data_IF_923874762972
#
_entry.id   IF_923874762972
#
_cell.length_a   1.000
_cell.length_b   1.000
_cell.length_c   1.000
_cell.angle_alpha   90.00
_cell.angle_beta   90.00
_cell.angle_gamma   90.00
#
_symmetry.space_group_name_H-M   'P 1'
#
loop_
_entity.id
_entity.type
_entity.pdbx_description
1 polymer ?
#
# COMPACT_ATOMS: atom_id res chain seq x y z
N UNK A 1 -50.33 -87.73 47.47
CA UNK A 1 -50.95 -87.44 47.97
C UNK A 1 -50.56 -85.61 48.34
N UNK A 2 -51.12 -84.82 47.10
CA UNK A 2 -52.04 -83.69 47.32
C UNK A 2 -51.68 -82.40 47.87
N UNK A 3 -51.89 -81.31 47.42
CA UNK A 3 -52.23 -80.17 47.60
C UNK A 3 -51.50 -78.87 48.26
N UNK A 4 -51.43 -78.28 47.68
CA UNK A 4 -50.78 -76.48 48.31
C UNK A 4 -51.81 -75.67 49.05
N UNK A 5 -50.94 -74.17 49.03
CA UNK A 5 -50.26 -73.39 49.26
C UNK A 5 -50.37 -72.10 50.83
N UNK A 6 -50.12 -70.77 50.16
CA UNK A 6 -49.08 -69.96 49.75
C UNK A 6 -48.57 -69.41 51.07
N UNK A 7 -47.83 -67.99 50.58
CA UNK A 7 -47.27 -66.64 50.82
C UNK A 7 -45.88 -65.99 51.55
N UNK A 8 -45.03 -65.61 50.65
CA UNK A 8 -43.92 -64.93 50.59
C UNK A 8 -44.16 -63.50 51.46
N UNK A 9 -42.97 -62.61 51.48
CA UNK A 9 -41.54 -63.00 51.02
C UNK A 9 -39.92 -62.46 51.94
N UNK A 10 -39.59 -62.36 52.18
CA UNK A 10 -38.08 -61.16 51.99
C UNK A 10 -36.82 -61.53 51.38
N UNK A 11 -36.31 -60.77 50.29
CA UNK A 11 -35.12 -61.22 49.53
C UNK A 11 -33.63 -60.44 50.56
N UNK A 12 -32.30 -60.89 50.78
CA UNK A 12 -31.53 -60.66 51.34
C UNK A 12 -30.68 -59.90 50.16
N UNK A 13 -29.82 -58.99 50.20
CA UNK A 13 -29.13 -58.53 49.24
C UNK A 13 -28.18 -57.31 50.02
N UNK A 14 -27.08 -57.53 50.53
CA UNK A 14 -25.59 -57.88 50.12
C UNK A 14 -24.73 -56.39 49.87
N UNK A 15 -23.60 -56.24 50.20
CA UNK A 15 -22.26 -55.79 50.05
C UNK A 15 -22.45 -54.08 49.82
N UNK A 16 -21.73 -53.65 51.26
CA UNK A 16 -19.99 -52.96 50.76
C UNK A 16 -19.82 -52.56 49.60
N UNK A 17 -19.19 -51.27 49.09
CA UNK A 17 -18.03 -50.78 48.44
C UNK A 17 -17.70 -49.54 48.23
N UNK A 18 -16.35 -48.92 48.07
CA UNK A 18 -15.54 -48.29 48.89
C UNK A 18 -15.74 -46.84 48.36
N UNK A 19 -14.86 -45.91 49.28
CA UNK A 19 -14.44 -44.19 48.89
C UNK A 19 -13.54 -44.18 47.23
N UNK A 20 -14.63 -43.10 47.22
CA UNK A 20 -13.91 -42.82 45.61
C UNK A 20 -13.59 -40.98 46.12
N UNK A 21 -12.72 -40.62 45.77
CA UNK A 21 -11.90 -39.22 45.59
C UNK A 21 -12.44 -39.08 44.36
N UNK A 22 -13.38 -37.99 44.81
CA UNK A 22 -13.75 -36.99 43.21
C UNK A 22 -12.50 -36.06 42.25
N UNK A 23 -12.22 -36.61 41.91
CA UNK A 23 -11.49 -35.52 40.87
C UNK A 23 -11.96 -35.22 39.62
N UNK A 24 -12.61 -33.76 39.76
CA UNK A 24 -13.14 -32.72 38.69
C UNK A 24 -12.05 -32.65 37.22
N UNK A 25 -12.52 -33.71 36.13
CA UNK A 25 -11.93 -33.37 35.63
C UNK A 25 -12.43 -31.94 34.36
N UNK A 26 -12.01 -30.81 34.98
CA UNK A 26 -12.04 -29.51 34.02
C UNK A 26 -11.04 -29.70 32.04
N UNK A 27 -11.82 -30.37 31.43
CA UNK A 27 -11.19 -30.42 30.24
C UNK A 27 -11.04 -29.06 29.33
N UNK A 28 -9.85 -28.38 29.98
CA UNK A 28 -9.83 -26.92 29.30
C UNK A 28 -9.19 -27.00 27.89
N UNK A 29 -9.88 -27.13 27.29
CA UNK A 29 -9.69 -26.95 25.52
C UNK A 29 -8.75 -25.57 25.67
N UNK A 30 -7.81 -25.56 26.13
CA UNK A 30 -6.89 -24.50 25.49
C UNK A 30 -6.17 -24.58 23.82
N UNK A 31 -7.31 -23.93 23.37
CA UNK A 31 -6.85 -23.63 21.75
C UNK A 31 -5.44 -22.63 21.79
N UNK A 32 -4.81 -23.99 21.38
CA UNK A 32 -3.41 -22.85 21.01
C UNK A 32 -2.91 -22.12 19.74
N UNK A 33 -4.18 -20.77 19.91
CA UNK A 33 -3.73 -20.21 18.95
C UNK A 33 -2.45 -19.12 18.30
N UNK A 34 -1.44 -19.75 19.22
CA UNK A 34 0.03 -18.85 19.29
C UNK A 34 0.64 -19.40 17.42
N UNK A 35 -0.17 -20.21 16.88
CA UNK A 35 1.27 -20.67 15.74
C UNK A 35 -0.23 -20.47 14.15
N UNK A 36 -0.94 -20.12 14.04
CA UNK A 36 -1.83 -19.53 12.96
C UNK A 36 -0.68 -19.15 11.83
N UNK A 37 -0.18 -19.73 10.95
CA UNK A 37 0.63 -18.80 10.15
C UNK A 37 -0.33 -18.19 8.95
N UNK A 38 -0.45 -17.34 9.21
CA UNK A 38 -0.78 -16.30 8.20
C UNK A 38 -0.34 -16.19 6.68
N UNK A 39 -1.16 -17.31 5.76
CA UNK A 39 -0.75 -16.88 4.43
C UNK A 39 -0.82 -16.26 3.72
N UNK A 40 -0.19 -16.00 3.27
CA UNK A 40 -0.06 -14.64 2.05
C UNK A 40 -0.34 -15.26 0.76
N UNK A 41 -0.84 -14.92 -0.49
CA UNK A 41 -0.37 -14.95 -1.59
C UNK A 41 -0.11 -13.57 -2.65
N UNK A 42 1.15 -13.69 -3.36
CA UNK A 42 1.54 -12.41 -4.07
C UNK A 42 0.84 -12.63 -5.87
N UNK A 43 0.21 -11.80 -5.94
CA UNK A 43 -0.47 -11.83 -7.87
C UNK A 43 0.67 -10.70 -7.93
N UNK A 44 1.18 -10.75 -8.91
CA UNK A 44 2.19 -9.78 -10.04
C UNK A 44 1.51 -9.45 -11.42
N UNK A 45 1.69 -8.14 -11.92
CA UNK A 45 1.25 -7.94 -12.84
C UNK A 45 2.33 -8.38 -13.52
N UNK A 46 2.12 -7.84 -15.44
CA UNK A 46 3.52 -7.74 -16.28
C UNK A 46 4.39 -7.18 -16.32
N UNK A 47 5.28 -7.36 -16.39
CA UNK A 47 6.97 -6.31 -16.18
C UNK A 47 6.90 -5.46 -17.76
N UNK A 48 7.50 -4.33 -16.73
CA UNK A 48 7.87 -3.27 -18.25
C UNK A 48 9.32 -3.22 -18.18
N UNK A 49 9.69 -2.98 -18.73
CA UNK A 49 11.74 -2.42 -18.87
C UNK A 49 11.49 -1.54 -18.73
N UNK A 50 12.62 -1.36 -17.64
CA UNK A 50 13.24 -0.25 -17.11
C UNK A 50 15.10 -0.31 -16.98
N UNK A 51 15.50 0.84 -17.51
CA UNK A 51 16.92 0.81 -17.90
C UNK A 51 17.29 -0.30 -18.14
N UNK A 52 18.65 -1.26 -17.87
CA UNK A 52 19.02 -2.85 -18.26
C UNK A 52 18.17 -3.70 -17.04
N UNK A 53 16.54 -3.42 -16.42
CA UNK A 53 16.43 -4.57 -15.76
C UNK A 53 15.02 -3.88 -15.82
N UNK A 54 13.99 -4.32 -15.32
CA UNK A 54 12.44 -4.35 -14.95
C UNK A 54 11.47 -3.71 -14.09
N UNK A 55 10.49 -3.30 -14.25
CA UNK A 55 9.72 -2.55 -13.24
C UNK A 55 8.44 -3.80 -12.81
N UNK A 56 7.72 -4.23 -11.79
CA UNK A 56 6.78 -5.32 -11.63
C UNK A 56 5.66 -4.97 -10.92
N UNK A 57 4.61 -4.63 -10.96
CA UNK A 57 3.41 -4.15 -10.29
C UNK A 57 3.20 -5.87 -9.30
N UNK A 58 2.62 -5.08 -8.13
CA UNK A 58 2.08 -6.53 -7.82
C UNK A 58 0.99 -6.38 -6.52
N UNK A 59 0.12 -7.30 -5.99
CA UNK A 59 -0.58 -6.84 -4.72
C UNK A 59 -0.41 -8.46 -3.92
N UNK A 60 -0.17 -8.13 -2.70
CA UNK A 60 -0.55 -9.46 -1.89
C UNK A 60 -1.38 -9.06 -0.79
N UNK A 61 -2.41 -10.84 -1.17
CA UNK A 61 -3.78 -10.78 -0.48
C UNK A 61 -3.52 -11.85 0.76
N UNK A 62 -4.16 -11.82 1.61
CA UNK A 62 -4.17 -12.36 2.79
C UNK A 62 -5.29 -14.09 2.80
N UNK A 63 -5.45 -14.71 3.36
CA UNK A 63 -5.80 -15.89 3.17
C UNK A 63 -7.53 -15.57 3.35
N UNK A 64 -8.19 -14.56 3.68
CA UNK A 64 -9.35 -13.97 3.96
C UNK A 64 -9.92 -13.48 2.81
N UNK A 65 -8.92 -13.05 1.50
CA UNK A 65 -9.05 -12.55 0.56
C UNK A 65 -9.08 -11.02 0.33
N UNK A 66 -8.53 -10.21 1.22
CA UNK A 66 -8.64 -8.81 1.92
C UNK A 66 -6.80 -8.52 0.75
N UNK A 67 -6.72 -7.39 0.33
CA UNK A 67 -5.18 -7.31 -0.03
C UNK A 67 -4.73 -6.06 1.23
N UNK A 68 -3.65 -6.23 1.39
CA UNK A 68 -2.62 -6.19 2.72
C UNK A 68 -1.82 -5.06 2.33
N UNK A 69 -1.44 -5.16 0.26
CA UNK A 69 -0.13 -4.53 -0.31
C UNK A 69 -0.37 -4.24 -1.36
N UNK A 70 0.25 -3.06 -1.24
CA UNK A 70 0.18 -3.08 -3.51
C UNK A 70 1.37 -2.75 -3.90
N UNK A 71 2.15 -3.40 -4.98
CA UNK A 71 3.69 -2.23 -4.67
C UNK A 71 4.05 -2.68 -6.61
N UNK A 72 5.15 -1.75 -6.36
CA UNK A 72 6.50 -2.51 -7.59
C UNK A 72 8.03 -3.10 -6.83
N UNK A 73 7.75 -4.14 -8.02
CA UNK A 73 9.42 -4.55 -7.79
C UNK A 73 10.12 -4.22 -8.97
N UNK A 74 11.51 -3.42 -8.51
CA UNK A 74 11.99 -2.47 -9.68
C UNK A 74 13.22 -3.23 -9.75
N UNK A 75 13.84 -4.29 -10.16
CA UNK A 75 15.43 -5.13 -10.41
C UNK A 75 16.21 -4.26 -10.25
N UNK A 76 17.45 -4.81 -9.45
CA UNK A 76 18.32 -4.15 -9.25
C UNK A 76 18.90 -3.37 -10.22
N UNK A 77 18.81 -4.36 -11.25
CA UNK A 77 19.37 -3.88 -12.92
C UNK A 77 19.21 -2.37 -13.39
N UNK A 78 17.33 -2.36 -12.74
CA UNK A 78 16.61 -0.97 -13.37
C UNK A 78 17.77 0.14 -13.04
N UNK A 79 18.15 0.28 -12.29
CA UNK A 79 18.93 1.62 -11.44
C UNK A 79 20.37 1.95 -12.81
N UNK A 80 20.55 0.62 -13.61
CA UNK A 80 21.65 0.79 -14.93
C UNK A 80 21.03 0.95 -15.94
N UNK A 81 21.79 2.05 -17.38
CA UNK A 81 21.24 2.27 -18.41
C UNK A 81 20.02 3.09 -18.37
N UNK A 82 19.89 3.71 -17.52
CA UNK A 82 19.02 4.71 -17.45
C UNK A 82 19.54 5.79 -18.35
N UNK A 83 18.26 6.18 -19.05
CA UNK A 83 18.61 7.62 -19.69
C UNK A 83 18.72 8.75 -18.49
N UNK A 84 19.94 9.67 -19.74
CA UNK A 84 20.99 10.89 -19.13
C UNK A 84 19.93 12.29 -19.26
N UNK A 85 19.68 12.27 -20.14
CA UNK A 85 18.17 13.33 -20.42
C UNK A 85 16.51 12.98 -20.04
N UNK A 86 16.12 14.02 -19.59
CA UNK A 86 14.82 13.95 -19.78
C UNK A 86 14.13 14.17 -20.99
N UNK A 87 13.02 12.88 -21.08
CA UNK A 87 12.50 13.23 -22.39
C UNK A 87 11.48 14.31 -22.38
N UNK A 88 11.07 14.88 -23.50
CA UNK A 88 9.76 16.02 -23.40
C UNK A 88 8.78 15.50 -24.56
N UNK A 89 7.91 14.70 -24.70
CA UNK A 89 6.98 14.07 -23.18
C UNK A 89 7.98 13.44 -21.94
N UNK A 90 7.72 13.12 -20.73
CA UNK A 90 8.41 12.30 -20.43
C UNK A 90 7.80 10.49 -20.43
N UNK A 91 8.90 10.11 -20.55
CA UNK A 91 8.51 8.07 -20.96
C UNK A 91 7.79 7.82 -19.53
N UNK A 92 6.64 7.51 -19.94
CA UNK A 92 5.48 7.04 -18.79
C UNK A 92 6.00 5.49 -19.48
N UNK A 93 6.17 5.01 -18.33
CA UNK A 93 6.16 3.69 -17.69
C UNK A 93 4.91 3.03 -16.82
N UNK A 94 3.66 2.46 -17.74
CA UNK A 94 2.77 2.20 -17.07
C UNK A 94 2.84 0.97 -16.56
N UNK A 95 2.27 0.44 -15.78
CA UNK A 95 2.66 -0.94 -14.45
C UNK A 95 1.18 -1.11 -14.43
N UNK A 96 0.45 -1.85 -15.02
CA UNK A 96 -1.15 -2.63 -14.65
C UNK A 96 -0.96 -3.76 -13.53
N UNK A 97 -1.78 -3.00 -12.44
CA UNK A 97 -2.13 -4.02 -11.22
C UNK A 97 -2.66 -5.34 -12.25
N UNK A 98 -2.38 -6.21 -11.17
CA UNK A 98 -3.31 -7.92 -11.43
C UNK A 98 -4.85 -7.48 -10.91
N UNK A 99 -5.42 -8.19 -11.79
CA UNK A 99 -7.09 -8.47 -10.94
C UNK A 99 -7.35 -8.71 -9.61
N UNK A 100 -6.75 -8.84 -9.17
CA UNK A 100 -6.63 -9.44 -7.34
C UNK A 100 -6.23 -7.64 -6.70
N UNK A 101 -5.68 -7.10 -7.55
CA UNK A 101 -5.75 -5.18 -6.82
C UNK A 101 -7.13 -4.44 -6.95
N UNK A 102 -8.27 -5.53 -7.28
CA UNK A 102 -9.53 -4.30 -7.67
C UNK A 102 -10.26 -4.01 -6.23
N UNK A 103 -10.14 -4.84 -5.18
CA UNK A 103 -10.40 -4.16 -3.92
C UNK A 103 -9.71 -2.90 -3.41
N UNK A 104 -8.25 -2.95 -4.03
CA UNK A 104 -8.01 -1.62 -3.85
C UNK A 104 -8.47 -0.44 -4.36
N UNK A 105 -7.85 1.15 -4.04
CA UNK A 105 -8.25 1.94 -4.89
C UNK A 105 -7.56 2.00 -6.19
N UNK A 106 -6.48 1.45 -6.31
CA UNK A 106 -5.41 1.63 -7.02
C UNK A 106 -5.78 0.96 -8.56
N UNK A 107 -5.68 1.51 -9.55
CA UNK A 107 -5.56 0.90 -10.84
C UNK A 107 -4.32 0.48 -11.54
N UNK A 108 -3.71 1.51 -11.64
CA UNK A 108 -2.38 1.23 -12.11
C UNK A 108 -1.06 2.00 -11.63
N UNK A 109 -0.06 1.61 -11.86
CA UNK A 109 1.57 2.82 -11.40
C UNK A 109 1.84 3.56 -12.36
N UNK A 110 1.78 4.58 -12.75
CA UNK A 110 2.85 5.59 -13.70
C UNK A 110 4.09 5.58 -12.83
N UNK A 111 5.42 5.00 -13.85
CA UNK A 111 6.79 5.28 -12.82
C UNK A 111 7.12 5.71 -14.06
N UNK A 112 7.95 6.82 -13.37
CA UNK A 112 8.90 7.88 -13.98
C UNK A 112 10.15 7.99 -13.87
N UNK A 113 10.94 8.13 -14.45
CA UNK A 113 12.31 8.60 -14.11
C UNK A 113 12.57 10.10 -14.53
N UNK A 114 13.24 10.30 -13.59
CA UNK A 114 13.57 11.87 -14.15
C UNK A 114 15.27 11.84 -13.47
N UNK A 115 15.86 12.43 -15.06
CA UNK A 115 17.54 12.00 -14.65
C UNK A 115 18.51 13.63 -14.11
N UNK A 116 17.39 14.78 -14.16
CA UNK A 116 17.73 15.73 -13.61
C UNK A 116 17.24 16.18 -12.60
N UNK A 117 16.05 15.35 -12.05
CA UNK A 117 15.00 15.74 -10.55
C UNK A 117 14.00 16.90 -11.23
N UNK A 118 13.79 17.35 -10.21
CA UNK A 118 12.17 18.35 -10.40
C UNK A 118 12.69 19.49 -9.96
N UNK A 119 11.94 20.59 -10.22
CA UNK A 119 12.20 22.06 -9.24
C UNK A 119 11.41 21.92 -8.02
N UNK A 120 11.67 22.66 -7.25
CA UNK A 120 12.62 23.47 -7.54
C UNK A 120 14.42 22.62 -7.09
N UNK A 121 15.06 22.91 -8.23
CA UNK A 121 16.34 21.92 -8.72
C UNK A 121 17.55 21.94 -7.28
N UNK A 122 17.43 22.62 -6.79
CA UNK A 122 18.14 23.23 -5.29
C UNK A 122 17.76 22.21 -4.99
N UNK A 123 16.61 21.90 -4.56
CA UNK A 123 16.12 21.02 -3.09
C UNK A 123 15.93 19.54 -3.84
N UNK A 124 15.43 19.59 -4.76
CA UNK A 124 14.68 17.95 -6.00
C UNK A 124 15.27 17.83 -7.36
N UNK A 125 16.73 18.54 -7.15
CA UNK A 125 17.30 18.22 -8.41
C UNK A 125 18.16 17.04 -8.51
N UNK A 126 18.29 16.19 -7.19
CA UNK A 126 19.05 14.81 -7.09
C UNK A 126 18.19 13.84 -7.95
N UNK A 127 18.87 12.70 -9.17
CA UNK A 127 17.82 12.05 -10.14
C UNK A 127 16.84 11.46 -9.23
N UNK A 128 15.92 10.94 -9.79
CA UNK A 128 14.52 10.06 -9.13
C UNK A 128 13.61 9.29 -9.57
N UNK A 129 13.29 8.49 -9.11
CA UNK A 129 11.73 7.78 -9.70
C UNK A 129 11.15 8.21 -8.62
N UNK A 130 9.47 8.60 -9.52
CA UNK A 130 8.52 8.95 -9.10
C UNK A 130 7.24 7.65 -9.60
N UNK A 131 6.90 7.01 -8.31
CA UNK A 131 5.45 6.06 -8.64
C UNK A 131 4.46 6.41 -8.26
N UNK A 132 3.70 6.99 -8.95
CA UNK A 132 2.53 7.25 -9.26
C UNK A 132 1.31 6.24 -9.13
N UNK A 133 0.88 5.78 -7.86
CA UNK A 133 -0.30 4.87 -7.42
C UNK A 133 -1.58 5.53 -8.28
N UNK A 134 -2.18 5.41 -9.28
CA UNK A 134 -3.29 6.23 -9.71
C UNK A 134 -4.70 5.14 -9.15
N UNK A 135 -5.59 6.12 -8.79
CA UNK A 135 -6.92 5.81 -8.40
C UNK A 135 -7.87 6.17 -9.70
N UNK A 136 -7.91 6.66 -10.59
CA UNK A 136 -8.65 7.03 -11.62
C UNK A 136 -8.04 5.78 -12.72
N UNK A 137 -8.98 5.30 -14.11
CA UNK A 137 -7.99 4.41 -14.91
C UNK A 137 -6.93 5.36 -15.45
N UNK A 138 -6.41 4.73 -16.86
CA UNK A 138 -5.14 5.52 -17.10
C UNK A 138 -5.66 6.74 -18.29
N UNK A 139 -6.69 5.93 -19.27
CA UNK A 139 -7.51 7.19 -19.75
C UNK A 139 -7.89 8.17 -19.18
N UNK A 140 -8.24 8.32 -18.52
CA UNK A 140 -8.80 9.68 -17.58
C UNK A 140 -7.27 10.18 -16.78
N UNK A 141 -6.40 9.21 -16.54
CA UNK A 141 -5.30 10.31 -16.05
C UNK A 141 -4.48 11.08 -17.69
N UNK A 142 -4.52 10.66 -18.15
CA UNK A 142 -4.65 11.06 -20.28
C UNK A 142 -4.79 12.46 -20.54
N UNK A 143 -6.15 12.43 -19.71
CA UNK A 143 -7.07 13.50 -20.60
C UNK A 143 -6.58 14.80 -19.32
N UNK A 144 -5.92 14.54 -18.30
CA UNK A 144 -5.69 15.80 -17.25
C UNK A 144 -5.09 16.89 -18.43
N UNK A 145 -5.62 17.79 -18.98
CA UNK A 145 -4.52 18.71 -19.40
C UNK A 145 -5.40 20.07 -18.88
N UNK A 146 -4.81 20.85 -17.76
CA UNK A 146 -4.92 21.79 -17.11
C UNK A 146 -4.89 23.40 -18.13
N UNK A 147 -4.21 23.06 -19.45
CA UNK A 147 -4.89 23.89 -20.09
C UNK A 147 -5.85 24.54 -21.26
N UNK A 148 -6.46 22.97 -21.55
CA UNK A 148 -7.63 23.25 -21.91
C UNK A 148 -8.70 22.89 -21.01
N UNK A 149 -8.58 22.40 -19.67
CA UNK A 149 -9.96 22.48 -18.85
C UNK A 149 -8.84 23.19 -16.89
N UNK A 150 -9.46 24.49 -17.48
CA UNK A 150 -8.26 24.81 -16.30
C UNK A 150 -9.34 25.41 -15.01
N UNK A 151 -10.65 25.15 -15.49
CA UNK A 151 -11.92 25.10 -14.39
C UNK A 151 -11.46 23.78 -13.62
N UNK A 152 -11.62 22.69 -14.09
CA UNK A 152 -10.81 21.05 -13.22
C UNK A 152 -9.79 21.16 -12.42
N UNK A 153 -8.58 21.98 -13.20
CA UNK A 153 -7.48 21.89 -12.84
C UNK A 153 -7.57 22.61 -11.56
N UNK A 154 -8.04 24.13 -11.58
CA UNK A 154 -8.12 24.89 -10.40
C UNK A 154 -8.61 24.20 -9.54
N UNK A 155 -9.61 23.07 -8.75
CA UNK A 155 -10.40 23.19 -8.38
C UNK A 155 -9.95 21.82 -7.60
N UNK A 156 -9.43 22.08 -6.01
CA UNK A 156 -8.85 21.32 -4.95
C UNK A 156 -9.63 20.71 -4.22
N UNK A 157 -9.34 19.80 -3.35
CA UNK A 157 -10.40 18.58 -2.99
C UNK A 157 -10.28 19.83 -1.40
N UNK A 158 -11.93 19.34 -0.50
CA UNK A 158 -12.69 19.70 0.62
C UNK A 158 -11.73 19.32 1.50
N UNK A 159 -11.01 20.04 2.72
CA UNK A 159 -10.22 19.86 3.49
C UNK A 159 -10.46 18.20 4.24
N UNK A 160 -11.62 18.02 4.59
CA UNK A 160 -12.26 16.47 5.14
C UNK A 160 -11.08 15.68 4.24
N UNK A 161 -10.98 15.51 2.77
CA UNK A 161 -10.80 14.83 1.98
C UNK A 161 -8.81 14.43 1.92
N UNK A 162 -8.26 15.70 2.94
CA UNK A 162 -7.14 15.75 2.59
C UNK A 162 -6.41 15.51 3.92
N UNK A 163 -5.10 14.93 3.52
CA UNK A 163 -4.52 14.00 4.76
C UNK A 163 -4.00 15.93 6.09
N UNK A 164 -4.11 15.69 7.12
CA UNK A 164 -3.40 17.01 7.84
C UNK A 164 -2.00 17.03 7.91
N UNK A 165 -1.91 18.33 7.34
CA UNK A 165 -0.31 18.56 7.32
C UNK A 165 0.20 18.65 5.45
N UNK A 166 -0.80 18.31 4.88
CA UNK A 166 -0.73 18.45 3.15
C UNK A 166 -1.08 20.02 2.92
N UNK A 167 -0.45 20.11 2.16
CA UNK A 167 -0.72 21.84 1.62
C UNK A 167 -0.54 20.74 0.18
N UNK A 168 -1.41 21.64 -1.11
CA UNK A 168 -1.29 21.81 -2.33
C UNK A 168 0.24 22.86 -2.46
N UNK A 169 0.84 22.47 -4.06
CA UNK A 169 2.29 22.75 -4.25
C UNK A 169 1.48 24.47 -3.98
N UNK A 170 2.72 25.35 -3.40
CA UNK A 170 2.45 26.81 -3.68
C UNK A 170 2.20 27.41 -4.90
N UNK A 171 1.25 28.37 -5.09
CA UNK A 171 1.02 29.18 -6.27
C UNK A 171 -0.34 28.99 -6.57
N UNK A 172 -0.82 29.67 -8.01
CA UNK A 172 -2.24 29.32 -8.75
C UNK A 172 -2.39 27.90 -9.01
N UNK A 173 -3.48 26.94 -8.32
CA UNK A 173 -3.67 25.83 -8.53
C UNK A 173 -3.42 24.98 -10.29
N UNK A 174 -3.85 25.86 -11.09
CA UNK A 174 -4.12 25.91 -12.71
C UNK A 174 -2.35 25.81 -13.30
N UNK A 175 -1.73 26.65 -12.72
CA UNK A 175 -0.59 26.62 -13.25
C UNK A 175 0.48 25.53 -12.50
N UNK A 176 0.32 25.18 -11.21
CA UNK A 176 0.79 23.74 -10.59
C UNK A 176 0.22 22.69 -11.19
N UNK A 177 -0.52 22.66 -11.49
CA UNK A 177 -1.04 21.36 -12.03
C UNK A 177 -0.77 21.11 -13.41
N UNK A 178 -0.34 19.62 -13.20
CA UNK A 178 1.04 19.44 -14.32
C UNK A 178 -0.10 18.34 -15.22
N UNK A 179 -0.11 18.22 -16.35
CA UNK A 179 -0.92 17.38 -17.71
C UNK A 179 -0.15 16.09 -16.70
N UNK A 180 -1.01 14.99 -16.64
CA UNK A 180 -1.56 13.51 -16.57
C UNK A 180 -0.58 13.71 -15.01
N UNK A 181 -0.63 14.52 -14.21
CA UNK A 181 0.06 14.41 -13.15
C UNK A 181 -1.40 15.12 -11.68
N UNK A 182 -1.70 16.24 -12.20
CA UNK A 182 -2.87 16.82 -11.48
C UNK A 182 -1.93 18.09 -10.91
N UNK A 183 -1.97 18.19 -9.80
CA UNK A 183 -1.84 18.86 -8.62
C UNK A 183 -1.27 18.46 -7.42
N UNK A 184 -0.11 18.46 -7.55
CA UNK A 184 0.50 17.84 -5.85
C UNK A 184 0.50 18.86 -4.83
N UNK A 185 0.61 17.40 -3.58
CA UNK A 185 0.44 18.01 -2.38
C UNK A 185 1.61 17.28 -1.28
N UNK A 186 1.91 18.40 -0.81
CA UNK A 186 3.56 18.33 0.06
C UNK A 186 3.04 18.05 1.47
N UNK A 187 4.05 17.24 2.52
CA UNK A 187 3.77 17.22 3.73
C UNK A 187 4.69 18.38 4.28
N UNK A 188 4.06 19.71 5.18
CA UNK A 188 4.73 20.51 5.51
C UNK A 188 5.76 20.31 6.36
N UNK A 189 5.81 18.89 7.49
CA UNK A 189 6.31 18.69 8.46
C UNK A 189 7.89 18.06 7.80
N UNK A 190 7.93 17.97 6.70
CA UNK A 190 9.06 17.55 6.10
C UNK A 190 9.63 18.69 5.25
N UNK A 191 11.25 18.85 5.96
CA UNK A 191 12.18 19.47 5.69
C UNK A 191 13.36 19.00 5.06
N UNK A 192 13.78 19.35 4.14
CA UNK A 192 14.69 19.01 3.05
C UNK A 192 16.22 20.65 2.56
N UNK A 193 17.07 19.94 2.96
CA UNK A 193 18.24 20.74 2.34
C UNK A 193 18.49 20.85 1.40
N UNK A 194 19.49 21.63 0.51
CA UNK A 194 20.28 21.32 -0.74
C UNK A 194 20.90 20.10 -1.00
N UNK A 195 20.49 20.32 -2.30
CA UNK A 195 21.63 19.06 -3.04
C UNK A 195 22.76 18.98 -2.39
N UNK A 196 23.20 18.08 -2.06
CA UNK A 196 24.40 17.40 -1.65
C UNK A 196 24.73 17.70 -0.20
N UNK A 197 23.70 18.35 0.61
CA UNK A 197 23.79 18.46 1.98
C UNK A 197 23.42 17.32 3.05
N UNK A 198 23.57 17.73 3.92
CA UNK A 198 23.17 15.94 4.81
C UNK A 198 21.94 16.14 4.95
N UNK A 199 21.03 16.87 4.55
CA UNK A 199 19.39 16.96 4.74
C UNK A 199 18.81 17.07 3.48
N UNK A 200 19.90 16.46 2.25
CA UNK A 200 19.57 16.33 1.05
C UNK A 200 18.32 15.31 1.22
N UNK A 201 17.28 15.41 -0.11
CA UNK A 201 16.17 14.44 0.08
C UNK A 201 16.34 13.30 -0.76
N UNK A 202 16.13 12.17 0.19
CA UNK A 202 15.85 10.62 -0.46
C UNK A 202 14.96 9.81 -0.94
N UNK A 203 13.72 10.46 -0.10
CA UNK A 203 12.41 9.62 -0.38
C UNK A 203 11.80 10.89 -0.04
N UNK A 204 10.29 11.01 -0.91
CA UNK A 204 9.20 11.68 0.28
C UNK A 204 7.74 10.93 -0.58
N UNK A 205 6.66 11.16 -0.20
CA UNK A 205 5.69 10.92 0.00
C UNK A 205 4.52 11.87 -0.25
N UNK A 206 4.19 12.00 -1.48
CA UNK A 206 3.10 13.08 -1.78
C UNK A 206 1.75 12.60 -2.33
N UNK A 207 1.07 13.48 -2.14
CA UNK A 207 -0.66 13.55 -2.80
C UNK A 207 -0.56 13.61 -4.33
N UNK A 208 -1.51 13.51 -5.13
CA UNK A 208 -1.68 14.37 -6.47
C UNK A 208 -3.37 14.57 -6.33
N UNK A 209 -3.87 15.65 -7.13
CA UNK A 209 -4.97 16.05 -7.05
C UNK A 209 -5.91 16.56 -8.64
N UNK A 210 -6.90 15.91 -9.37
CA UNK A 210 -7.86 16.75 -10.16
C UNK A 210 -9.68 16.67 -10.21
N UNK A 211 -9.77 17.90 -10.37
CA UNK A 211 -11.26 18.32 -9.98
C UNK A 211 -11.94 17.78 -8.82
N UNK A 212 -11.28 18.13 -7.53
CA UNK A 212 -11.34 18.34 -6.44
C UNK A 212 -11.71 16.95 -5.73
N UNK A 213 -10.44 15.70 -6.54
CA UNK A 213 -9.84 14.61 -5.98
C UNK A 213 -8.84 14.27 -5.75
N UNK A 214 -8.87 13.73 -4.32
CA UNK A 214 -7.30 13.19 -5.03
C UNK A 214 -7.23 12.06 -5.71
N UNK A 215 -6.14 11.45 -6.83
CA UNK A 215 -6.04 11.01 -7.65
C UNK A 215 -5.06 9.67 -7.62
N UNK A 216 -3.82 10.63 -6.66
CA UNK A 216 -2.66 9.24 -6.60
C UNK A 216 -2.24 9.31 -5.41
N UNK A 217 -1.27 8.42 -4.96
CA UNK A 217 -0.06 8.40 -3.69
C UNK A 217 1.62 8.20 -4.64
N UNK A 218 1.74 8.75 -4.22
CA UNK A 218 3.15 8.76 -4.83
C UNK A 218 4.51 9.19 -3.54
N UNK A 219 5.01 7.56 -3.43
CA UNK A 219 6.34 7.38 -3.07
C UNK A 219 7.04 7.74 -3.97
N UNK A 220 8.03 8.55 -3.78
CA UNK A 220 9.56 8.87 -4.49
C UNK A 220 10.86 8.29 -3.95
N UNK A 221 12.00 7.83 -4.85
CA UNK A 221 12.99 7.70 -4.23
C UNK A 221 14.00 8.16 -5.31
N UNK A 222 15.13 8.92 -4.59
CA UNK A 222 16.40 9.03 -5.97
C UNK A 222 17.51 7.98 -6.06
N UNK A 223 17.87 7.36 -6.96
CA UNK A 223 18.84 6.05 -7.66
C UNK A 223 19.82 6.27 -6.33
N UNK A 224 20.19 7.43 -6.08
CA UNK A 224 21.61 7.66 -5.48
C UNK A 224 21.07 6.76 -3.84
N UNK A 225 20.20 7.51 -3.17
CA UNK A 225 19.68 6.47 -2.51
C UNK A 225 19.55 4.88 -2.33
N UNK A 226 18.42 4.38 -3.18
CA UNK A 226 18.04 3.43 -4.10
C UNK A 226 19.67 2.59 -3.84
N UNK A 227 20.61 2.71 -4.11
CA UNK A 227 22.11 2.24 -4.73
C UNK A 227 22.54 1.50 -3.11
N UNK A 228 22.22 2.45 -1.77
CA UNK A 228 22.38 2.02 -0.75
C UNK A 228 21.69 0.70 -0.31
N UNK A 229 20.94 0.23 -1.00
CA UNK A 229 20.15 -0.91 -0.26
C UNK A 229 19.62 -0.82 0.45
N UNK A 230 18.41 0.57 1.35
CA UNK A 230 18.05 0.73 2.02
C UNK A 230 17.02 -0.19 2.49
N UNK A 231 16.41 0.05 3.68
CA UNK A 231 15.12 -0.24 4.56
C UNK A 231 14.49 0.45 4.90
N UNK A 232 13.39 0.96 4.45
CA UNK A 232 12.68 1.68 4.73
C UNK A 232 11.14 1.98 5.44
N UNK A 233 10.61 2.51 5.75
CA UNK A 233 8.76 2.51 6.02
C UNK A 233 8.71 3.66 7.02
N UNK A 234 7.87 4.29 6.47
CA UNK A 234 6.94 5.66 7.07
C UNK A 234 5.05 5.60 7.14
N UNK A 235 4.61 5.75 8.05
CA UNK A 235 3.28 6.19 7.97
C UNK A 235 2.52 6.77 7.29
N UNK A 236 1.81 6.70 6.69
CA UNK A 236 1.05 7.39 5.55
C UNK A 236 -0.16 8.62 6.24
N UNK A 237 -0.02 9.81 6.95
CA UNK A 237 -1.15 10.50 7.42
C UNK A 237 -2.45 10.08 6.31
N UNK A 238 -3.61 10.05 7.28
CA UNK A 238 -4.97 9.47 6.89
C UNK A 238 -5.64 10.87 6.53
N UNK A 239 -6.88 11.11 5.64
CA UNK A 239 -7.58 12.04 5.74
C UNK A 239 -9.01 11.99 7.00
N UNK A 240 -9.46 12.85 7.11
CA UNK A 240 -10.94 12.40 8.12
C UNK A 240 -12.00 11.69 7.04
N UNK A 241 -11.75 11.64 5.64
CA UNK A 241 -13.04 11.13 4.92
C UNK A 241 -12.28 10.75 3.87
N UNK A 242 -12.93 9.83 3.25
CA UNK A 242 -12.83 9.42 2.02
C UNK A 242 -13.81 9.61 0.70
N UNK A 243 -13.75 9.54 -0.50
CA UNK A 243 -14.28 10.04 -1.14
C UNK A 243 -14.41 8.42 -2.81
N UNK A 244 -14.04 7.54 -2.10
CA UNK A 244 -13.87 6.44 -2.90
C UNK A 244 -13.64 5.53 -1.43
N UNK A 245 -14.91 4.06 -2.18
CA UNK A 245 -14.63 2.78 -1.18
C UNK A 245 -13.49 2.31 -1.85
N UNK A 246 -12.96 1.54 -0.48
CA UNK A 246 -11.85 0.71 -1.29
C UNK A 246 -11.09 0.22 0.19
N UNK A 247 -9.70 -0.73 0.02
CA UNK A 247 -8.57 -0.50 0.26
C UNK A 247 -7.86 0.50 0.26
N UNK A 248 -7.21 1.55 1.49
CA UNK A 248 -6.43 1.93 1.33
C UNK A 248 -5.06 2.27 1.82
N UNK A 249 -3.98 2.58 1.87
CA UNK A 249 -2.72 2.14 2.59
C UNK A 249 -2.70 3.18 3.94
N UNK A 250 -1.71 2.22 4.79
CA UNK A 250 -1.65 3.02 6.31
C UNK A 250 0.12 3.45 6.22
N UNK A 251 1.11 2.95 5.32
CA UNK A 251 2.18 3.33 5.00
C UNK A 251 2.62 2.62 4.13
N UNK A 252 3.94 3.20 3.90
CA UNK A 252 4.94 3.33 2.74
C UNK A 252 5.87 2.91 3.23
N UNK A 253 6.48 2.04 2.26
CA UNK A 253 7.73 1.28 2.28
C UNK A 253 8.99 0.95 1.06
N UNK A 254 10.40 1.18 0.74
CA UNK A 254 11.19 1.13 0.50
C UNK A 254 12.15 0.03 1.17
N UNK A 255 12.50 -0.54 -0.03
CA UNK A 255 13.31 -1.94 0.90
C UNK A 255 13.99 -2.31 -0.18
N UNK A 256 15.49 -2.84 -0.30
CA UNK A 256 16.31 -4.08 -0.81
C UNK A 256 15.79 -5.32 -0.50
N UNK A 257 15.36 -6.03 -1.40
CA UNK A 257 15.00 -7.64 -1.07
C UNK A 257 16.32 -8.22 -1.63
N UNK A 258 16.83 -8.70 -0.72
CA UNK A 258 18.42 -9.72 -1.28
C UNK A 258 18.49 -10.91 -2.02
N UNK A 259 16.94 -11.67 -1.35
CA UNK A 259 16.72 -13.11 -2.27
C UNK A 259 15.87 -12.65 -3.32
N UNK A 260 15.69 -11.54 -4.23
CA UNK A 260 15.38 -11.69 -5.77
C UNK A 260 15.83 -10.51 -5.91
N UNK A 261 16.62 -9.95 -5.33
CA UNK A 261 17.86 -8.49 -5.67
C UNK A 261 16.82 -7.24 -6.69
N UNK A 262 15.48 -7.12 -5.84
CA UNK A 262 15.00 -6.08 -6.17
C UNK A 262 14.95 -5.24 -5.05
N UNK A 263 14.76 -3.76 -5.59
CA UNK A 263 14.00 -2.97 -4.99
C UNK A 263 12.09 -3.04 -4.62
N UNK A 264 11.90 -3.09 -3.79
CA UNK A 264 10.22 -3.39 -3.22
C UNK A 264 9.93 -1.66 -2.76
N UNK A 265 8.91 -1.18 -3.69
CA UNK A 265 8.62 0.34 -3.61
C UNK A 265 6.79 0.02 -2.59
N UNK A 266 6.48 -0.22 -2.03
CA UNK A 266 4.79 -0.63 -1.33
C UNK A 266 4.16 0.11 -1.01
N UNK A 267 2.75 0.22 -0.77
CA UNK A 267 1.49 0.85 -0.02
C UNK A 267 1.30 -0.01 0.66
N UNK A 268 1.11 -0.04 1.77
CA UNK A 268 0.69 -1.62 2.93
C UNK A 268 -0.24 -0.80 3.87
N UNK A 269 -1.01 -2.34 4.72
CA UNK A 269 -1.48 -1.77 6.18
C UNK A 269 -2.86 -1.76 5.55
N UNK A 270 -3.25 -2.14 4.39
CA UNK A 270 -4.76 -1.66 4.02
C UNK A 270 -5.93 -1.93 4.52
N UNK A 271 -6.41 -0.89 4.85
CA UNK A 271 -7.60 -0.65 5.59
C UNK A 271 -8.81 0.01 4.62
N UNK A 272 -9.86 -1.16 4.48
CA UNK A 272 -11.19 -0.89 4.18
C UNK A 272 -11.83 0.51 4.40
N UNK A 273 -12.32 1.26 3.60
CA UNK A 273 -12.77 2.53 3.62
C UNK A 273 -13.98 2.82 3.15
N UNK A 274 -15.10 3.25 4.00
CA UNK A 274 -16.30 3.72 3.25
C UNK A 274 -16.74 5.20 2.38
N UNK A 275 -16.50 5.49 1.32
CA UNK A 275 -16.94 6.76 0.85
C UNK A 275 -17.65 7.58 1.63
N UNK A 276 -18.15 8.90 2.22
CA UNK A 276 -18.29 9.59 3.45
C UNK A 276 -18.56 10.95 2.75
#
# INVERSE_FOLDING_TARGET
>A
MNISPPRTPRRYTVVVAALGAAVSLTSGCALNLANAKWYTTTYAGEAQSVGHGTARPYVIIDQDGNPTEVGVRLSATALDGLPTEDTVPPTETILEFPKQAKATVFNHVMLNWYSHGRKPAEIFGEPHFAFHFYTPDHHTVMDIDPKLHPDRAGKVPEKKYVAPDYISEPGNPVEMTKPQMGLHWIDTTRHFGPVGSAEEFREVFVYGSHDGRLIFQEPLATRKWLLTKPTFKSDIRQPQEYQRTGYYPTFYGIKYDAATNDYVISLGGMRMRKAT
#
